data_IF_373576342317
#
_entry.id   IF_373576342317
#
_cell.length_a   1.000
_cell.length_b   1.000
_cell.length_c   1.000
_cell.angle_alpha   90.00
_cell.angle_beta   90.00
_cell.angle_gamma   90.00
#
_symmetry.space_group_name_H-M   'P 1'
#
loop_
_entity.id
_entity.type
_entity.pdbx_description
1 polymer ?
#
# COMPACT_ATOMS: atom_id res chain seq x y z
N UNK A 1 21.84 6.33 16.98
CA UNK A 1 20.90 6.93 17.65
C UNK A 1 19.73 5.79 18.70
N UNK A 2 20.05 6.06 20.12
CA UNK A 2 18.85 5.71 20.39
C UNK A 2 17.51 5.91 20.13
N UNK A 3 16.68 4.59 20.22
CA UNK A 3 15.46 5.26 19.76
C UNK A 3 14.71 5.91 21.09
N UNK A 4 13.43 6.90 20.58
CA UNK A 4 13.17 8.08 21.38
C UNK A 4 12.16 7.04 22.59
N UNK A 5 12.31 7.41 23.87
CA UNK A 5 11.63 7.21 25.14
C UNK A 5 10.13 6.74 24.78
N UNK A 6 10.24 5.35 24.90
CA UNK A 6 8.64 4.89 24.60
C UNK A 6 8.02 5.57 25.58
N UNK A 7 7.18 6.63 25.78
CA UNK A 7 6.33 7.12 26.80
C UNK A 7 4.56 6.47 26.75
N UNK A 8 5.18 4.72 27.44
CA UNK A 8 4.04 4.00 27.50
C UNK A 8 3.75 4.63 29.38
N UNK A 9 2.46 4.49 29.63
CA UNK A 9 2.12 4.39 31.15
C UNK A 9 2.10 2.81 31.77
N UNK A 10 3.29 2.78 32.50
CA UNK A 10 3.35 1.03 32.67
C UNK A 10 2.31 0.47 33.75
N UNK A 11 1.10 1.21 33.63
CA UNK A 11 -0.44 0.90 34.09
C UNK A 11 -1.26 1.02 33.23
N UNK A 12 -2.48 0.04 32.97
CA UNK A 12 -3.43 -0.08 31.80
C UNK A 12 -4.76 0.63 32.83
N UNK A 13 -4.18 1.03 34.32
CA UNK A 13 -5.55 1.65 34.79
C UNK A 13 -5.77 3.49 34.96
N UNK A 14 -4.67 4.15 34.62
CA UNK A 14 -4.70 5.45 34.74
C UNK A 14 -4.41 6.48 33.71
N UNK A 15 -4.84 7.37 33.76
CA UNK A 15 -4.37 9.11 32.84
C UNK A 15 -2.81 8.98 33.25
N UNK A 16 -2.35 9.64 31.83
CA UNK A 16 -1.30 10.50 32.04
C UNK A 16 -0.86 11.60 31.94
N UNK A 17 -0.71 12.18 32.57
CA UNK A 17 -0.15 13.93 32.68
C UNK A 17 1.52 14.32 31.62
N UNK A 18 1.08 15.19 30.52
CA UNK A 18 2.21 15.63 29.43
C UNK A 18 2.28 17.15 29.67
N UNK A 19 3.35 17.53 30.58
CA UNK A 19 3.81 18.60 30.46
C UNK A 19 5.17 19.41 29.91
N UNK A 20 4.83 20.64 30.06
CA UNK A 20 5.89 21.78 29.91
C UNK A 20 6.45 21.47 28.28
N UNK A 21 5.23 21.85 27.27
CA UNK A 21 5.79 21.06 25.78
C UNK A 21 5.07 22.10 24.85
N UNK A 22 5.24 22.47 23.79
CA UNK A 22 4.69 23.25 22.67
C UNK A 22 3.63 22.78 21.55
N UNK A 23 2.39 22.32 22.14
CA UNK A 23 1.71 21.70 21.74
C UNK A 23 0.52 22.07 20.78
N UNK A 24 0.76 22.34 19.40
CA UNK A 24 0.03 22.23 18.50
C UNK A 24 -1.45 21.36 18.58
N UNK A 25 -2.83 22.04 18.40
CA UNK A 25 -3.62 21.13 18.57
C UNK A 25 -4.78 21.40 17.19
N UNK A 26 -4.66 22.23 16.70
CA UNK A 26 -5.49 22.80 15.01
C UNK A 26 -6.66 23.15 15.44
N UNK A 27 -6.79 23.24 16.64
CA UNK A 27 -8.50 24.09 17.10
C UNK A 27 -7.74 25.76 17.05
N UNK A 28 -8.71 26.24 16.05
CA UNK A 28 -8.96 27.60 15.95
C UNK A 28 -9.18 28.63 17.30
N UNK A 29 -10.31 28.02 17.95
CA UNK A 29 -10.59 28.62 19.22
C UNK A 29 -8.95 28.24 20.32
N UNK A 30 -7.92 27.35 20.38
CA UNK A 30 -7.11 27.41 21.30
C UNK A 30 -5.98 26.94 20.60
N UNK A 31 -5.29 27.44 19.76
CA UNK A 31 -4.20 26.90 18.56
C UNK A 31 -3.31 26.22 19.13
N UNK A 32 -2.80 26.37 20.10
CA UNK A 32 -1.49 26.13 20.99
C UNK A 32 -1.71 25.80 22.35
N UNK A 33 -1.05 24.82 22.93
CA UNK A 33 -1.21 24.64 24.63
C UNK A 33 0.22 24.24 25.03
N UNK A 34 0.28 24.18 26.02
CA UNK A 34 1.86 23.75 26.55
C UNK A 34 1.65 22.49 27.59
N UNK A 35 0.40 22.06 27.60
CA UNK A 35 0.01 20.45 28.48
C UNK A 35 -1.15 19.63 27.98
N UNK A 36 -1.40 18.41 28.35
CA UNK A 36 -2.61 17.75 27.96
C UNK A 36 -2.41 16.28 29.25
N UNK A 37 -3.69 16.03 28.74
CA UNK A 37 -4.11 14.58 30.07
C UNK A 37 -4.42 13.30 29.44
N UNK A 38 -4.28 12.56 28.76
CA UNK A 38 -4.00 11.10 27.68
C UNK A 38 -5.15 10.00 28.95
N UNK A 39 -6.63 9.59 28.76
CA UNK A 39 -6.49 8.68 29.37
C UNK A 39 -6.50 7.49 29.01
N UNK A 40 -6.42 6.46 29.52
CA UNK A 40 -6.31 5.35 29.35
C UNK A 40 -7.05 4.42 28.26
N UNK A 41 -7.98 4.91 27.61
CA UNK A 41 -8.43 4.68 26.10
C UNK A 41 -7.71 5.08 25.08
N UNK A 42 -6.82 6.06 25.35
CA UNK A 42 -5.82 7.37 24.50
C UNK A 42 -6.21 8.44 23.79
N UNK A 43 -7.84 8.65 24.70
CA UNK A 43 -8.06 10.02 24.39
C UNK A 43 -7.81 11.07 25.33
N UNK A 44 -7.59 12.36 24.97
CA UNK A 44 -7.44 13.67 25.23
C UNK A 44 -8.25 13.79 26.24
N UNK A 45 -7.90 14.25 27.92
CA UNK A 45 -9.09 13.84 29.22
C UNK A 45 -9.01 16.13 29.17
N UNK A 46 -7.74 16.60 28.74
CA UNK A 46 -7.78 18.08 29.33
C UNK A 46 -6.45 18.21 28.23
N UNK A 47 -6.81 19.40 27.83
CA UNK A 47 -5.76 20.19 27.17
C UNK A 47 -5.58 21.77 27.36
N UNK A 48 -4.45 22.51 27.65
CA UNK A 48 -4.31 23.49 28.77
C UNK A 48 -2.84 24.34 28.74
N UNK A 49 -3.00 25.13 29.76
CA UNK A 49 -1.45 25.63 30.77
C UNK A 49 -1.05 24.45 31.17
N UNK A 50 0.28 24.55 31.56
CA UNK A 50 1.43 24.06 32.32
C UNK A 50 0.58 24.16 33.89
N UNK A 51 -0.20 25.19 34.32
CA UNK A 51 -0.79 25.28 35.59
C UNK A 51 -1.95 24.58 35.80
N UNK A 52 -2.59 24.26 34.90
CA UNK A 52 -4.14 23.70 34.71
C UNK A 52 -3.78 22.20 34.67
N UNK A 53 -2.99 21.96 33.79
CA UNK A 53 -2.68 20.21 33.68
C UNK A 53 -2.18 19.65 35.23
N UNK A 54 -1.13 20.59 35.60
CA UNK A 54 -0.32 20.25 36.71
C UNK A 54 -1.04 20.10 37.79
N UNK A 55 -1.97 21.12 38.15
CA UNK A 55 -3.21 21.07 39.54
C UNK A 55 -3.83 19.80 39.02
N UNK A 56 -4.81 19.53 37.86
CA UNK A 56 -5.49 18.23 37.63
C UNK A 56 -4.88 16.93 38.12
N UNK A 57 -3.59 16.76 37.32
CA UNK A 57 -2.30 15.70 38.00
C UNK A 57 -2.18 15.63 38.97
N UNK A 58 -1.94 16.83 39.80
CA UNK A 58 -1.68 16.69 41.19
C UNK A 58 -3.02 16.14 42.36
N UNK A 59 -4.43 16.79 41.95
CA UNK A 59 -5.23 16.52 42.45
C UNK A 59 -5.75 14.80 42.20
N UNK A 60 -5.26 14.22 40.82
CA UNK A 60 -5.91 12.64 40.93
C UNK A 60 -4.66 12.10 40.84
N UNK A 61 -3.59 12.47 41.65
CA UNK A 61 -2.10 11.44 41.68
C UNK A 61 -2.00 10.65 40.31
N UNK A 62 -1.94 11.78 39.56
CA UNK A 62 -1.31 10.98 37.96
C UNK A 62 -0.02 11.04 37.63
N UNK A 63 0.39 10.21 36.71
CA UNK A 63 1.74 10.35 36.46
C UNK A 63 1.89 11.18 35.70
N UNK A 64 3.09 12.09 35.74
CA UNK A 64 3.56 13.36 35.14
C UNK A 64 4.55 13.48 33.99
N UNK A 65 4.72 13.43 32.90
CA UNK A 65 5.99 13.47 31.85
C UNK A 65 6.37 14.45 31.57
N UNK A 66 7.74 15.34 31.18
CA UNK A 66 8.16 16.50 31.18
C UNK A 66 8.40 16.19 29.69
N UNK A 67 7.96 16.57 29.03
CA UNK A 67 8.21 17.11 27.12
C UNK A 67 9.78 18.29 27.22
N UNK A 68 9.97 18.81 27.68
CA UNK A 68 11.17 19.94 28.10
C UNK A 68 10.86 20.59 26.44
N UNK A 69 10.12 21.47 26.66
CA UNK A 69 9.81 22.35 25.68
C UNK A 69 9.79 21.55 23.69
N UNK A 70 9.78 20.28 24.22
CA UNK A 70 9.76 19.64 22.68
C UNK A 70 8.10 20.26 22.47
N UNK A 71 8.53 20.03 20.66
CA UNK A 71 6.81 20.05 20.04
C UNK A 71 6.20 19.32 20.14
N UNK A 72 4.78 19.09 19.86
CA UNK A 72 4.29 17.99 20.05
C UNK A 72 2.92 18.84 18.85
N UNK A 73 2.57 17.82 18.12
CA UNK A 73 1.40 17.72 17.12
C UNK A 73 0.65 16.55 16.66
N UNK A 74 -0.72 16.71 16.33
CA UNK A 74 -1.66 15.59 15.81
C UNK A 74 -0.40 14.56 15.07
N UNK A 75 -0.65 13.36 15.17
CA UNK A 75 -0.36 12.46 14.27
C UNK A 75 -0.65 12.52 13.00
N UNK A 76 0.41 11.85 12.03
CA UNK A 76 0.00 12.35 10.21
C UNK A 76 -1.42 11.20 10.05
N UNK A 77 -2.08 11.88 9.09
CA UNK A 77 -2.97 11.06 8.35
C UNK A 77 -2.72 10.93 7.23
N UNK A 78 -1.98 9.27 6.76
CA UNK A 78 -2.12 9.69 4.92
C UNK A 78 -3.37 9.13 4.47
N UNK A 79 -3.92 10.08 3.41
CA UNK A 79 -4.57 10.06 2.90
C UNK A 79 -5.17 8.70 1.78
N UNK A 80 -4.00 8.57 1.01
CA UNK A 80 -3.89 7.55 -0.05
C UNK A 80 -2.90 6.70 0.16
N UNK A 81 -3.22 5.26 0.74
CA UNK A 81 -1.90 4.39 0.78
C UNK A 81 -2.04 2.78 0.40
N UNK A 82 -0.73 2.07 0.16
CA UNK A 82 -1.62 0.64 -0.32
C UNK A 82 -0.33 0.02 0.32
N UNK A 83 -0.80 -0.39 2.06
CA UNK A 83 -0.20 -0.84 2.79
C UNK A 83 0.40 -2.10 2.70
N UNK A 84 -0.75 -3.31 2.07
CA UNK A 84 0.56 -4.43 2.23
C UNK A 84 0.85 -4.97 0.57
N UNK A 85 0.39 -3.66 -0.90
CA UNK A 85 0.97 -3.93 -1.52
C UNK A 85 2.40 -3.38 -1.11
N UNK A 86 2.41 -2.36 -0.63
CA UNK A 86 4.27 -1.74 -0.24
C UNK A 86 4.85 -2.27 0.50
N UNK A 87 3.93 -3.01 1.57
CA UNK A 87 4.88 -3.86 2.49
C UNK A 87 5.35 -5.26 1.78
N UNK A 88 4.46 -5.94 0.49
CA UNK A 88 5.24 -6.99 -0.36
C UNK A 88 6.04 -6.51 -0.99
N UNK A 89 5.91 -5.68 -1.27
CA UNK A 89 7.12 -4.75 -2.09
C UNK A 89 8.85 -4.85 -1.73
N UNK A 90 8.67 -4.15 -0.51
CA UNK A 90 9.55 -4.41 0.46
C UNK A 90 10.37 -5.58 0.96
N UNK A 91 8.99 -6.53 1.07
CA UNK A 91 9.58 -7.69 1.86
C UNK A 91 9.74 -8.94 1.09
N UNK A 92 8.76 -9.26 0.08
CA UNK A 92 8.27 -10.53 -0.94
C UNK A 92 9.11 -10.48 -2.10
N UNK A 93 9.73 -9.51 -2.62
CA UNK A 93 9.46 -8.74 -4.04
C UNK A 93 11.38 -8.31 -4.03
N UNK A 94 11.53 -8.56 -5.33
CA UNK A 94 12.92 -8.47 -5.88
C UNK A 94 13.34 -6.89 -6.10
N UNK A 95 14.31 -5.96 -5.65
CA UNK A 95 13.84 -4.56 -5.50
C UNK A 95 15.10 -4.43 -6.96
N UNK A 96 15.31 -4.47 -8.28
CA UNK A 96 16.33 -4.15 -9.30
C UNK A 96 16.74 -3.36 -9.62
N UNK A 97 16.59 -2.01 -9.17
CA UNK A 97 16.50 -0.30 -9.68
C UNK A 97 16.07 0.17 -10.90
N UNK A 98 15.86 1.41 -10.34
CA UNK A 98 15.45 1.93 -11.45
C UNK A 98 15.84 1.81 -12.90
N UNK A 99 17.29 1.82 -12.98
CA UNK A 99 18.22 1.92 -14.12
C UNK A 99 18.16 0.60 -15.05
N UNK A 100 17.66 -0.50 -14.59
CA UNK A 100 17.52 -1.71 -14.94
C UNK A 100 17.27 -1.56 -16.31
N UNK A 101 17.81 -2.40 -17.26
CA UNK A 101 18.06 -1.77 -18.81
C UNK A 101 17.23 -3.15 -19.18
N UNK A 102 17.26 -3.45 -21.03
CA UNK A 102 17.44 -4.46 -21.72
C UNK A 102 18.45 -5.83 -21.44
N UNK A 103 19.75 -5.21 -21.11
CA UNK A 103 21.28 -6.33 -20.55
C UNK A 103 21.05 -6.60 -19.34
N UNK A 104 20.52 -5.58 -18.08
CA UNK A 104 20.80 -5.69 -16.65
C UNK A 104 19.62 -6.30 -16.03
N UNK A 105 18.38 -6.10 -16.89
CA UNK A 105 16.63 -6.89 -16.19
C UNK A 105 16.71 -8.01 -15.45
N UNK A 106 17.52 -9.12 -16.03
CA UNK A 106 17.27 -10.19 -15.79
C UNK A 106 18.14 -10.32 -14.90
N UNK A 107 19.74 -10.52 -15.27
CA UNK A 107 20.21 -10.85 -13.76
C UNK A 107 19.90 -9.40 -12.50
N UNK A 108 19.77 -8.55 -12.97
CA UNK A 108 19.14 -8.03 -11.42
C UNK A 108 18.29 -8.54 -10.64
N UNK A 109 17.23 -9.05 -11.24
CA UNK A 109 16.18 -10.06 -11.09
C UNK A 109 16.59 -11.50 -9.99
N UNK A 110 18.04 -11.74 -10.80
CA UNK A 110 18.10 -12.72 -10.24
C UNK A 110 18.86 -12.56 -9.11
N UNK A 111 19.84 -11.61 -8.67
CA UNK A 111 20.32 -11.08 -7.69
C UNK A 111 19.65 -10.55 -6.96
N UNK A 112 18.48 -9.78 -6.71
CA UNK A 112 17.72 -9.60 -6.04
C UNK A 112 16.88 -10.30 -5.39
N UNK A 113 16.32 -11.56 -5.95
CA UNK A 113 15.97 -12.08 -5.50
C UNK A 113 16.16 -12.99 -4.75
N UNK A 114 17.55 -13.23 -4.84
CA UNK A 114 18.15 -14.28 -3.70
C UNK A 114 18.29 -13.37 -2.75
N UNK A 115 18.40 -12.18 -2.31
CA UNK A 115 18.45 -11.35 -1.17
C UNK A 115 17.12 -11.34 -0.28
N UNK A 116 16.46 -11.49 -1.18
CA UNK A 116 15.29 -10.96 -0.56
C UNK A 116 14.39 -12.55 0.48
N UNK A 117 13.41 -11.99 1.72
CA UNK A 117 13.79 -12.86 2.80
C UNK A 117 12.02 -13.97 2.32
N UNK A 118 11.41 -13.26 1.08
CA UNK A 118 10.37 -14.01 1.35
C UNK A 118 9.70 -14.23 -0.38
N UNK A 119 10.76 -13.97 -0.81
CA UNK A 119 10.86 -14.56 -2.34
C UNK A 119 10.10 -15.68 -3.15
N UNK A 120 10.15 -16.82 -2.39
CA UNK A 120 9.15 -17.85 -2.59
C UNK A 120 7.75 -17.63 -2.23
N UNK A 121 7.28 -16.61 -1.21
CA UNK A 121 5.84 -16.31 -0.86
C UNK A 121 4.79 -16.69 -2.08
N UNK A 122 5.25 -16.27 -3.11
CA UNK A 122 4.20 -16.32 -4.38
C UNK A 122 4.54 -17.67 -4.99
N UNK A 123 4.63 -18.67 -4.34
CA UNK A 123 5.43 -19.99 -4.89
C UNK A 123 6.27 -19.74 -5.76
N UNK A 124 6.13 -20.48 -7.14
CA UNK A 124 6.90 -20.54 -8.59
C UNK A 124 7.38 -18.76 -8.91
N UNK A 125 6.60 -18.32 -9.23
CA UNK A 125 6.76 -16.64 -9.64
C UNK A 125 7.39 -15.77 -8.50
N UNK A 126 8.15 -15.20 -9.49
CA UNK A 126 9.17 -14.30 -9.35
C UNK A 126 8.71 -13.02 -9.59
N UNK A 127 8.78 -12.12 -8.82
CA UNK A 127 8.09 -10.84 -8.79
C UNK A 127 9.30 -9.73 -8.56
N UNK A 128 9.40 -8.57 -9.21
CA UNK A 128 10.32 -7.18 -9.32
C UNK A 128 9.88 -6.07 -9.47
N UNK A 129 10.53 -5.11 -8.83
CA UNK A 129 10.28 -3.75 -8.73
C UNK A 129 11.64 -2.90 -8.88
N UNK A 130 11.90 -1.70 -9.62
CA UNK A 130 11.00 -1.23 -10.56
C UNK A 130 12.05 -1.19 -11.79
N UNK A 131 11.83 -1.53 -13.55
CA UNK A 131 12.07 -1.03 -14.29
C UNK A 131 11.66 0.60 -14.87
N UNK A 132 12.23 1.26 -15.59
CA UNK A 132 11.73 2.30 -16.34
C UNK A 132 11.64 1.91 -18.08
N UNK A 133 10.76 2.29 -18.62
CA UNK A 133 10.31 1.56 -20.11
C UNK A 133 11.46 2.55 -20.85
N UNK A 134 11.78 3.36 -20.98
CA UNK A 134 13.06 4.36 -21.41
C UNK A 134 14.81 3.55 -21.16
N UNK A 135 14.64 2.85 -20.70
CA UNK A 135 16.07 2.29 -20.17
C UNK A 135 15.93 1.07 -20.75
N UNK A 136 15.19 0.62 -22.13
CA UNK A 136 14.88 -0.35 -23.00
C UNK A 136 15.48 0.49 -24.25
N UNK A 137 15.42 -0.84 -25.47
CA UNK A 137 15.84 0.41 -26.67
C UNK A 137 14.65 0.07 -27.06
N UNK A 138 14.67 1.46 -28.27
CA UNK A 138 13.33 2.35 -28.93
C UNK A 138 12.61 2.20 -27.25
N UNK A 139 12.42 2.59 -26.16
CA UNK A 139 11.61 2.75 -25.51
C UNK A 139 10.37 1.51 -24.65
N UNK A 140 10.87 0.20 -25.75
CA UNK A 140 9.52 -0.99 -26.03
C UNK A 140 10.36 -2.39 -25.07
N UNK A 141 9.64 -2.45 -23.93
CA UNK A 141 10.05 -3.36 -23.05
C UNK A 141 9.73 -5.05 -23.91
N UNK A 142 10.34 -5.75 -23.48
CA UNK A 142 10.34 -7.08 -24.35
C UNK A 142 10.36 -8.37 -23.66
N UNK A 143 9.58 -9.63 -23.46
CA UNK A 143 9.80 -10.90 -22.74
C UNK A 143 10.82 -11.17 -23.06
N UNK A 144 11.62 -11.06 -24.13
CA UNK A 144 12.62 -12.29 -24.75
C UNK A 144 13.78 -11.83 -23.70
N UNK A 145 13.62 -10.29 -22.59
CA UNK A 145 15.05 -9.86 -21.82
C UNK A 145 15.15 -10.86 -20.63
N UNK A 146 13.98 -11.60 -20.58
CA UNK A 146 13.69 -11.94 -19.21
C UNK A 146 13.75 -13.62 -19.62
N UNK A 147 13.55 -13.87 -20.78
CA UNK A 147 13.31 -15.32 -20.93
C UNK A 147 14.22 -16.17 -21.38
N UNK A 148 15.55 -15.44 -21.35
CA UNK A 148 16.87 -16.03 -21.85
C UNK A 148 17.41 -16.50 -20.30
N UNK A 149 16.97 -16.19 -19.56
CA UNK A 149 17.47 -16.40 -17.76
C UNK A 149 16.44 -17.20 -17.35
N UNK A 150 15.06 -17.08 -17.33
CA UNK A 150 14.31 -17.35 -17.45
C UNK A 150 13.44 -18.00 -17.97
N UNK A 151 13.54 -18.98 -18.60
CA UNK A 151 12.90 -20.16 -19.50
C UNK A 151 11.71 -20.76 -19.10
N UNK A 152 11.63 -20.98 -18.05
CA UNK A 152 10.55 -22.05 -17.61
C UNK A 152 9.68 -21.42 -16.07
N UNK A 153 10.77 -20.65 -15.16
CA UNK A 153 10.21 -19.69 -14.16
C UNK A 153 9.25 -18.67 -14.85
N UNK A 154 7.89 -18.17 -14.28
CA UNK A 154 7.38 -17.71 -14.29
C UNK A 154 8.20 -16.13 -13.77
N UNK A 155 8.03 -15.22 -14.47
CA UNK A 155 8.08 -13.87 -13.90
C UNK A 155 7.46 -12.66 -14.05
N UNK A 156 7.04 -11.58 -13.27
CA UNK A 156 6.43 -10.13 -13.75
C UNK A 156 7.60 -9.39 -13.00
N UNK A 157 7.55 -8.33 -13.55
CA UNK A 157 8.28 -6.89 -13.71
C UNK A 157 7.38 -5.79 -13.68
N UNK A 158 7.21 -4.81 -12.64
CA UNK A 158 6.18 -3.82 -12.08
C UNK A 158 7.16 -2.45 -13.11
N UNK A 159 6.92 -1.98 -13.91
CA UNK A 159 7.59 -0.35 -14.29
C UNK A 159 6.99 0.30 -12.85
N UNK A 160 7.99 1.48 -12.61
CA UNK A 160 7.79 2.55 -11.96
C UNK A 160 6.72 2.99 -11.49
N UNK A 161 5.99 3.24 -12.83
CA UNK A 161 4.47 3.78 -12.60
C UNK A 161 3.35 2.97 -11.78
N UNK A 162 3.60 1.56 -11.29
CA UNK A 162 2.76 0.84 -11.34
C UNK A 162 1.65 0.39 -11.94
N UNK A 163 1.94 0.71 -13.53
CA UNK A 163 0.53 1.02 -14.37
C UNK A 163 1.09 -0.06 -15.58
N UNK A 164 2.17 -0.61 -15.46
CA UNK A 164 2.77 -1.78 -16.46
C UNK A 164 3.34 -2.27 -16.02
N UNK A 165 3.31 -3.63 -16.50
CA UNK A 165 3.79 -4.88 -16.34
C UNK A 165 4.48 -5.32 -17.29
N UNK A 166 5.55 -6.38 -16.92
CA UNK A 166 6.36 -7.26 -18.00
C UNK A 166 6.59 -8.17 -17.53
N UNK A 167 5.89 -9.57 -18.21
CA UNK A 167 5.88 -10.70 -17.79
C UNK A 167 6.48 -11.48 -19.12
N UNK A 168 6.82 -12.55 -18.50
CA UNK A 168 7.95 -13.56 -19.61
C UNK A 168 7.13 -14.89 -20.35
N UNK A 169 7.38 -15.47 -21.21
CA UNK A 169 6.89 -15.85 -21.97
C UNK A 169 5.95 -17.13 -20.63
N UNK A 170 6.86 -17.88 -20.21
CA UNK A 170 6.47 -18.81 -18.96
C UNK A 170 5.40 -18.19 -18.36
N UNK A 171 5.48 -16.68 -17.78
CA UNK A 171 4.11 -16.17 -16.87
C UNK A 171 2.77 -16.30 -17.48
N UNK A 172 2.85 -16.00 -18.96
CA UNK A 172 1.91 -15.67 -19.83
C UNK A 172 1.28 -17.16 -20.17
N UNK A 173 2.17 -18.01 -20.12
CA UNK A 173 1.38 -19.71 -20.78
C UNK A 173 1.33 -20.13 -19.07
N UNK A 174 1.67 -19.72 -18.24
CA UNK A 174 0.86 -20.23 -16.78
C UNK A 174 -0.66 -19.63 -17.26
N UNK A 175 -0.63 -18.12 -17.25
CA UNK A 175 -2.13 -17.74 -17.15
C UNK A 175 -2.99 -18.20 -18.34
N UNK A 176 -2.57 -19.24 -18.95
CA UNK A 176 -3.37 -19.15 -20.43
C UNK A 176 -3.24 -17.96 -21.28
N UNK A 177 -2.59 -16.90 -20.97
CA UNK A 177 -2.56 -16.27 -22.00
C UNK A 177 -1.89 -16.75 -23.74
N UNK A 178 -2.72 -16.18 -24.60
CA UNK A 178 -1.90 -17.03 -26.16
C UNK A 178 -2.22 -15.31 -27.05
N UNK A 179 -1.51 -15.65 -28.42
CA UNK A 179 -2.05 -14.36 -29.39
C UNK A 179 -3.31 -13.84 -29.69
N UNK A 180 -4.44 -14.77 -28.91
CA UNK A 180 -5.50 -14.81 -29.55
C UNK A 180 -6.12 -13.33 -28.22
N UNK A 181 -5.87 -13.63 -27.18
CA UNK A 181 -5.90 -12.34 -26.05
C UNK A 181 -6.55 -11.25 -27.01
N UNK A 182 -8.03 -10.40 -26.24
CA UNK A 182 -8.34 -9.43 -26.28
C UNK A 182 -8.08 -8.42 -25.22
N UNK A 183 -7.76 -7.19 -26.12
CA UNK A 183 -7.79 -6.30 -25.14
C UNK A 183 -9.36 -6.39 -24.20
N UNK A 184 -8.96 -5.79 -22.58
CA UNK A 184 -10.34 -4.82 -22.37
C UNK A 184 -10.30 -3.78 -22.26
N UNK A 185 -11.66 -2.98 -22.11
CA UNK A 185 -11.67 -1.87 -21.63
C UNK A 185 -10.88 -1.10 -21.01
N UNK A 186 -10.04 0.12 -20.94
CA UNK A 186 -9.40 0.62 -20.40
C UNK A 186 -7.75 -0.27 -19.88
N UNK A 187 -7.29 -1.29 -20.98
CA UNK A 187 -6.40 -1.80 -20.75
C UNK A 187 -5.54 -2.69 -22.17
N UNK A 188 -4.33 -3.00 -22.01
CA UNK A 188 -3.60 -3.46 -23.35
C UNK A 188 -3.19 -4.64 -22.97
N UNK A 189 -2.65 -5.56 -24.27
CA UNK A 189 -1.77 -6.59 -23.96
C UNK A 189 -0.97 -6.15 -25.31
N UNK A 190 0.25 -5.62 -25.14
CA UNK A 190 0.86 -5.45 -26.77
C UNK A 190 1.51 -6.88 -27.37
N UNK A 191 1.80 -6.12 -28.57
CA UNK A 191 1.83 -7.07 -29.97
C UNK A 191 3.20 -6.73 -30.13
N UNK A 192 4.28 -7.61 -30.86
CA UNK A 192 5.10 -7.34 -32.09
C UNK A 192 4.44 -7.40 -33.54
N UNK A 193 5.11 -6.73 -34.41
CA UNK A 193 4.55 -6.59 -35.83
C UNK A 193 4.58 -7.92 -36.17
N UNK A 194 4.67 -9.06 -36.00
CA UNK A 194 4.47 -10.60 -36.08
C UNK A 194 3.08 -11.15 -35.29
N UNK A 195 2.42 -10.18 -34.46
CA UNK A 195 1.07 -10.45 -33.69
C UNK A 195 1.70 -11.77 -32.65
N UNK A 196 2.69 -11.36 -32.12
CA UNK A 196 2.86 -11.97 -30.96
C UNK A 196 3.29 -11.07 -29.49
N UNK A 197 2.79 -11.62 -28.48
CA UNK A 197 2.54 -11.02 -27.65
C UNK A 197 4.32 -10.32 -26.77
N UNK A 198 4.24 -9.04 -26.75
CA UNK A 198 5.88 -8.52 -26.09
C UNK A 198 5.72 -8.38 -24.66
N UNK A 199 5.15 -9.52 -23.78
CA UNK A 199 5.03 -9.96 -22.17
C UNK A 199 4.14 -8.18 -21.95
N UNK A 200 4.16 -6.93 -22.50
CA UNK A 200 3.77 -5.97 -21.60
C UNK A 200 2.16 -5.73 -21.69
N UNK A 201 2.05 -5.66 -20.23
CA UNK A 201 0.08 -5.84 -20.03
C UNK A 201 0.51 -3.92 -18.85
N UNK A 202 -0.68 -3.61 -19.64
CA UNK A 202 -1.03 -1.95 -18.86
C UNK A 202 -2.83 -2.03 -18.42
N UNK A 203 -1.96 -1.65 -17.33
CA UNK A 203 -3.79 -0.76 -16.71
C UNK A 203 -4.98 -2.26 -16.68
N UNK A 204 -6.58 -1.88 -16.74
CA UNK A 204 -6.88 -3.43 -16.92
C UNK A 204 -6.39 -4.36 -16.72
N UNK A 205 -5.70 -4.58 -18.01
CA UNK A 205 -5.42 -5.69 -18.22
C UNK A 205 -4.28 -6.32 -17.07
N UNK A 206 -4.24 -5.30 -16.49
CA UNK A 206 -3.30 -6.37 -15.50
C UNK A 206 -3.78 -7.14 -14.41
N UNK A 207 -5.08 -6.36 -14.15
CA UNK A 207 -6.62 -7.59 -13.41
C UNK A 207 -6.18 -9.08 -13.52
N UNK A 208 -6.26 -9.46 -14.93
CA UNK A 208 -5.86 -10.28 -15.16
C UNK A 208 -4.55 -11.38 -14.43
N UNK A 209 -3.48 -10.42 -14.71
CA UNK A 209 -2.32 -11.10 -13.78
C UNK A 209 -2.61 -11.45 -12.33
N UNK A 210 -2.70 -10.50 -12.30
CA UNK A 210 -3.08 -10.29 -10.44
C UNK A 210 -3.99 -11.13 -9.67
N UNK A 211 -4.76 -12.14 -10.68
CA UNK A 211 -6.00 -12.97 -10.33
C UNK A 211 -5.07 -14.51 -10.70
N UNK A 212 -4.27 -14.45 -10.97
CA UNK A 212 -3.65 -15.47 -11.66
C UNK A 212 -2.23 -16.04 -10.65
N UNK A 213 -1.94 -15.22 -10.08
CA UNK A 213 -1.00 -15.13 -9.33
C UNK A 213 -0.71 -15.92 -7.58
N UNK A 214 -0.26 -17.47 -6.80
CA UNK A 214 -1.07 -17.52 -6.11
C UNK A 214 -1.59 -16.06 -4.80
N UNK A 215 -2.64 -16.70 -4.01
CA UNK A 215 -2.97 -15.61 -3.00
C UNK A 215 -2.24 -15.56 -2.33
N UNK A 216 -1.71 -14.20 -1.72
CA UNK A 216 -0.91 -13.77 -0.37
C UNK A 216 -1.12 -14.35 1.08
N UNK A 217 -0.52 -15.58 1.45
CA UNK A 217 -0.91 -16.27 2.16
C UNK A 217 -1.13 -15.30 3.69
N UNK A 218 -2.26 -15.37 4.77
CA UNK A 218 -2.64 -15.03 5.68
C UNK A 218 -1.56 -14.24 6.47
N UNK A 219 -0.79 -15.62 6.75
CA UNK A 219 0.31 -15.26 7.74
C UNK A 219 0.96 -14.45 7.24
N UNK A 220 1.66 -14.41 6.28
CA UNK A 220 2.46 -13.53 5.62
C UNK A 220 2.09 -11.78 5.27
N UNK A 221 0.75 -12.09 4.90
CA UNK A 221 -0.06 -10.45 5.04
C UNK A 221 -0.20 -9.79 6.45
N UNK A 222 0.09 -11.18 7.69
CA UNK A 222 0.02 -9.97 8.70
C UNK A 222 1.40 -9.34 9.14
N UNK A 223 2.23 -10.25 9.01
CA UNK A 223 3.82 -10.08 8.49
C UNK A 223 4.25 -8.62 8.26
N UNK A 224 3.72 -8.44 6.96
CA UNK A 224 3.94 -7.40 6.02
C UNK A 224 3.07 -6.23 6.87
N UNK A 225 1.92 -6.31 7.14
CA UNK A 225 1.18 -5.50 7.57
C UNK A 225 2.04 -4.56 8.79
N UNK A 226 2.32 -5.65 10.18
CA UNK A 226 3.17 -5.13 10.78
C UNK A 226 4.31 -4.60 10.51
N UNK A 227 4.93 -4.57 9.71
CA UNK A 227 6.01 -4.18 8.83
C UNK A 227 5.86 -2.58 8.30
N UNK A 228 4.60 -2.67 7.81
CA UNK A 228 4.06 -1.43 6.94
C UNK A 228 3.64 -0.77 8.10
N UNK A 229 3.11 -1.12 9.03
CA UNK A 229 2.68 0.01 10.50
C UNK A 229 3.67 0.36 11.11
N UNK A 230 5.08 0.07 11.69
CA UNK A 230 6.28 0.16 11.57
C UNK A 230 6.92 1.08 11.35
N UNK A 231 6.67 1.06 9.46
CA UNK A 231 7.27 2.10 9.19
C UNK A 231 6.50 3.12 9.31
N UNK A 232 5.29 2.91 8.99
CA UNK A 232 4.39 4.19 9.30
C UNK A 232 4.95 5.08 10.31
N UNK A 233 4.88 4.44 11.58
CA UNK A 233 5.11 5.01 13.16
C UNK A 233 6.59 5.60 12.95
N UNK A 234 7.55 5.18 12.29
CA UNK A 234 8.69 6.00 12.09
C UNK A 234 8.51 7.32 11.54
N UNK A 235 7.50 7.67 10.56
CA UNK A 235 7.94 8.71 9.76
C UNK A 235 5.69 10.09 10.71
N UNK A 236 5.88 9.21 11.63
CA UNK A 236 4.82 9.46 12.29
C UNK A 236 3.51 9.52 12.20
N UNK A 237 3.40 8.72 11.13
CA UNK A 237 2.07 8.41 10.30
C UNK A 237 1.10 7.36 11.38
N UNK A 238 0.27 7.55 11.41
CA UNK A 238 -0.40 7.24 12.97
C UNK A 238 -2.01 6.83 12.49
N UNK A 239 -2.69 7.68 11.30
CA UNK A 239 -3.91 6.29 10.75
C UNK A 239 -3.68 6.66 9.44
N UNK A 240 -4.13 5.79 8.38
CA UNK A 240 -4.22 5.89 6.39
C UNK A 240 -5.65 5.35 6.11
N UNK A 241 -5.28 5.71 5.01
CA UNK A 241 -6.28 5.12 3.83
C UNK A 241 -5.71 4.16 2.96
N UNK A 242 -6.20 2.82 3.54
CA UNK A 242 -5.85 1.84 2.62
C UNK A 242 -6.51 1.98 1.27
N UNK A 243 -6.29 1.80 0.22
CA UNK A 243 -6.99 2.18 -1.37
C UNK A 243 -6.97 1.09 -1.73
N UNK A 244 -6.82 0.17 -1.34
CA UNK A 244 -7.16 -1.17 -2.14
C UNK A 244 -6.76 -1.89 -1.11
N UNK A 245 -8.12 -2.03 -0.10
CA UNK A 245 -8.46 -3.15 0.70
C UNK A 245 -9.02 -4.23 -0.32
N UNK A 246 -8.73 -5.43 0.45
CA UNK A 246 -9.04 -6.71 -0.32
C UNK A 246 -9.81 -7.90 0.81
N UNK A 247 -10.31 -8.82 0.53
CA UNK A 247 -10.30 -10.35 1.21
C UNK A 247 -9.08 -10.32 2.48
N UNK A 248 -7.83 -10.68 1.44
CA UNK A 248 -7.00 -11.01 2.80
C UNK A 248 -5.99 -9.99 3.62
N UNK A 249 -6.77 -8.88 2.80
CA UNK A 249 -5.97 -7.65 3.86
C UNK A 249 -6.93 -7.46 5.30
N UNK A 250 -8.44 -7.94 4.82
CA UNK A 250 -9.71 -7.42 5.67
C UNK A 250 -9.48 -8.47 6.77
N UNK A 251 -8.99 -9.69 6.43
CA UNK A 251 -8.59 -10.90 7.50
C UNK A 251 -7.28 -10.29 8.13
N UNK A 252 -6.39 -9.73 7.83
CA UNK A 252 -4.85 -10.09 8.64
C UNK A 252 -5.43 -8.78 9.18
N UNK A 253 -5.88 -7.82 9.11
CA UNK A 253 -5.94 -7.03 10.10
C UNK A 253 -7.18 -7.08 11.41
N UNK A 254 -8.04 -8.01 11.06
CA UNK A 254 -9.02 -8.24 11.95
C UNK A 254 -8.06 -9.33 13.19
N UNK A 255 -7.35 -10.22 12.53
CA UNK A 255 -6.41 -10.81 13.19
C UNK A 255 -5.73 -10.07 13.94
N UNK A 256 -4.75 -9.12 13.28
CA UNK A 256 -3.86 -8.20 13.91
C UNK A 256 -4.40 -7.44 15.12
N UNK A 257 -5.76 -6.88 15.18
CA UNK A 257 -6.26 -5.76 16.08
C UNK A 257 -6.54 -7.20 17.00
N UNK A 258 -7.07 -8.45 16.82
CA UNK A 258 -7.70 -9.35 17.82
C UNK A 258 -6.57 -9.88 18.71
N UNK A 259 -5.14 -9.87 17.98
CA UNK A 259 -4.01 -10.23 18.60
C UNK A 259 -3.66 -9.02 19.87
N UNK A 260 -3.84 -7.95 19.60
CA UNK A 260 -3.53 -6.69 20.22
C UNK A 260 -2.32 -6.22 19.70
N UNK A 261 -2.33 -6.60 18.01
CA UNK A 261 -0.77 -6.30 17.41
C UNK A 261 -0.88 -4.93 16.13
N UNK A 262 -2.10 -4.26 16.04
CA UNK A 262 -2.41 -3.56 14.83
C UNK A 262 -2.17 -2.07 15.93
N UNK A 263 -1.24 -1.22 16.41
CA UNK A 263 -1.44 0.45 16.78
C UNK A 263 -1.97 1.26 15.50
N UNK A 264 -2.28 0.75 14.43
CA UNK A 264 -2.50 2.17 13.77
C UNK A 264 -3.83 2.43 13.40
N UNK A 265 -4.37 3.56 13.11
CA UNK A 265 -6.13 3.40 12.58
C UNK A 265 -6.19 3.82 11.21
N UNK A 266 -7.09 2.40 10.46
CA UNK A 266 -7.23 2.30 9.55
C UNK A 266 -8.65 2.42 8.47
N UNK A 267 -8.43 3.57 7.89
CA UNK A 267 -9.72 3.44 7.12
C UNK A 267 -9.66 2.60 5.30
N UNK A 268 -9.96 1.26 5.73
CA UNK A 268 -10.48 0.72 4.64
C UNK A 268 -11.52 0.62 3.36
N UNK A 269 -10.31 1.60 2.41
CA UNK A 269 -11.39 1.53 1.03
C UNK A 269 -11.18 -0.03 0.58
N UNK A 270 -12.42 -0.81 0.18
CA UNK A 270 -12.68 -1.61 -0.28
C UNK A 270 -13.49 -1.42 -1.81
N UNK A 271 -11.97 -2.20 -2.73
CA UNK A 271 -12.22 -1.91 -4.23
C UNK A 271 -13.69 -1.78 -4.90
N UNK A 272 -14.27 -1.76 -5.81
CA UNK A 272 -15.89 -2.14 -6.08
C UNK A 272 -15.53 -2.61 -7.50
N UNK A 273 -15.08 -0.72 -8.47
CA UNK A 273 -14.82 -1.80 -9.94
C UNK A 273 -13.80 -0.13 -10.27
N UNK A 274 -13.86 -0.89 -11.63
CA UNK A 274 -13.82 -2.05 -12.66
C UNK A 274 -12.62 -2.74 -12.33
N UNK A 275 -11.74 -2.36 -11.35
CA UNK A 275 -10.54 -3.54 -11.16
C UNK A 275 -10.96 -4.40 -9.76
N UNK A 276 -10.03 -5.54 -9.70
CA UNK A 276 -10.55 -6.38 -8.56
C UNK A 276 -9.41 -6.98 -7.88
N UNK A 277 -8.48 -6.13 -7.52
CA UNK A 277 -7.43 -6.13 -6.61
C UNK A 277 -6.87 -8.03 -6.41
N UNK A 278 -6.91 -8.69 -7.04
CA UNK A 278 -7.03 -10.38 -6.93
C UNK A 278 -7.97 -10.79 -6.51
N UNK A 279 -9.20 -10.50 -5.96
CA UNK A 279 -10.16 -10.85 -5.70
C UNK A 279 -11.17 -11.52 -7.04
N UNK A 280 -12.10 -12.02 -6.94
CA UNK A 280 -13.18 -12.25 -8.36
C UNK A 280 -14.20 -10.95 -7.74
N UNK A 281 -14.69 -10.87 -9.07
CA UNK A 281 -15.80 -9.69 -8.84
C UNK A 281 -16.69 -10.21 -8.39
N UNK A 282 -17.13 -11.70 -8.11
CA UNK A 282 -18.23 -12.31 -7.01
C UNK A 282 -17.68 -11.95 -5.72
N UNK A 283 -16.52 -12.09 -5.28
CA UNK A 283 -16.17 -12.30 -4.08
C UNK A 283 -15.76 -10.73 -3.66
N UNK A 284 -15.59 -9.68 -4.49
CA UNK A 284 -15.52 -8.44 -4.01
C UNK A 284 -16.86 -7.97 -3.85
N UNK A 285 -17.65 -8.66 -4.65
CA UNK A 285 -19.31 -7.43 -4.14
C UNK A 285 -19.63 -8.08 -2.78
N UNK A 286 -19.22 -9.47 -2.80
CA UNK A 286 -19.49 -10.30 -2.06
C UNK A 286 -18.61 -9.77 -0.16
N UNK A 287 -17.55 -9.30 -0.40
CA UNK A 287 -16.48 -9.05 0.28
C UNK A 287 -17.06 -7.21 1.17
N UNK A 288 -18.00 -6.60 -0.16
CA UNK A 288 -18.52 -5.62 0.32
C UNK A 288 -19.86 -5.22 1.27
N UNK A 289 -20.64 -6.63 0.87
CA UNK A 289 -21.66 -6.72 1.49
C UNK A 289 -21.52 -7.09 3.07
N UNK A 290 -20.16 -7.60 3.51
CA UNK A 290 -20.16 -8.05 4.90
C UNK A 290 -18.58 -7.23 5.20
N UNK A 291 -18.68 -6.29 4.92
CA UNK A 291 -17.87 -5.03 4.89
C UNK A 291 -17.58 -4.59 6.68
N UNK A 292 -18.85 -4.50 6.85
CA UNK A 292 -19.48 -4.37 8.58
C UNK A 292 -18.83 -5.09 9.92
N UNK A 293 -18.55 -6.47 9.10
CA UNK A 293 -18.46 -7.67 10.01
C UNK A 293 -16.80 -7.39 10.03
N UNK A 294 -16.18 -6.84 9.89
CA UNK A 294 -14.92 -6.28 9.58
C UNK A 294 -14.60 -5.50 10.58
N UNK A 295 -15.47 -4.43 10.84
CA UNK A 295 -15.36 -3.26 11.90
C UNK A 295 -14.70 -3.27 12.99
N UNK A 296 -13.62 -2.99 13.16
CA UNK A 296 -12.99 -2.86 14.85
C UNK A 296 -12.58 -1.11 15.32
N UNK A 297 -12.45 -1.41 16.56
CA UNK A 297 -11.76 -0.13 17.45
C UNK A 297 -10.76 0.48 16.39
N UNK A 298 -9.38 -0.17 15.52
CA UNK A 298 -8.66 0.52 14.72
C UNK A 298 -8.92 0.20 13.33
N UNK A 299 -9.97 -0.89 12.85
CA UNK A 299 -10.49 -0.94 11.16
C UNK A 299 -11.68 -0.25 11.05
N UNK A 300 -11.90 0.86 10.06
CA UNK A 300 -12.90 0.94 9.94
C UNK A 300 -13.38 0.82 8.08
N UNK A 301 -14.59 0.21 7.80
CA UNK A 301 -15.28 -0.41 6.81
C UNK A 301 -15.75 0.32 5.90
N UNK A 302 -16.35 1.34 6.30
CA UNK A 302 -17.67 2.24 5.44
C UNK A 302 -17.06 2.84 4.57
N UNK A 303 -15.86 2.59 3.57
CA UNK A 303 -15.20 3.51 2.65
C UNK A 303 -15.06 2.18 1.61
N UNK A 304 -15.30 3.19 -0.01
CA UNK A 304 -15.35 2.41 -1.24
C UNK A 304 -13.87 2.62 -1.90
N UNK A 305 -13.76 2.22 -3.04
CA UNK A 305 -12.63 2.45 -3.71
C UNK A 305 -13.04 2.48 -5.19
N UNK A 306 -13.35 3.39 -6.15
CA UNK A 306 -13.86 3.21 -7.64
C UNK A 306 -12.18 3.91 -8.60
N UNK A 307 -12.02 3.30 -9.67
CA UNK A 307 -11.39 3.78 -11.15
C UNK A 307 -12.28 4.30 -11.82
N UNK A 308 -11.90 5.50 -12.22
CA UNK A 308 -12.27 5.83 -13.07
C UNK A 308 -11.65 5.61 -14.79
N UNK A 309 -10.89 6.01 -14.82
CA UNK A 309 -10.00 5.78 -15.73
C UNK A 309 -8.25 5.74 -15.36
N UNK A 310 -7.09 5.58 -16.24
CA UNK A 310 -5.92 5.30 -15.92
C UNK A 310 -5.10 6.36 -15.61
N UNK A 311 -3.55 6.51 -16.10
CA UNK A 311 -2.84 7.41 -15.45
C UNK A 311 -2.13 8.26 -16.62
N UNK A 312 -1.95 9.79 -16.24
CA UNK A 312 -1.46 10.34 -17.28
C UNK A 312 0.39 10.41 -17.22
N UNK A 313 0.60 9.14 -17.68
CA UNK A 313 2.15 9.19 -17.33
C UNK A 313 2.51 8.51 -19.30
N UNK A 314 3.21 8.63 -19.27
CA UNK A 314 3.78 8.44 -20.87
C UNK A 314 4.93 7.16 -20.79
N UNK A 315 4.87 6.66 -21.76
CA UNK A 315 4.37 6.62 -23.29
C UNK A 315 2.93 6.44 -23.55
N UNK A 316 2.53 5.67 -22.71
CA UNK A 316 0.81 5.04 -22.67
C UNK A 316 -0.13 6.09 -21.73
N UNK A 317 0.08 7.03 -22.08
CA UNK A 317 -1.38 7.68 -21.32
C UNK A 317 -2.92 7.31 -21.18
N UNK A 318 -3.11 7.04 -20.30
CA UNK A 318 -4.46 5.78 -20.27
C UNK A 318 -5.62 6.58 -19.75
N UNK A 319 -4.72 7.97 -19.09
CA UNK A 319 -6.16 8.69 -18.64
C UNK A 319 -7.28 8.86 -19.55
N UNK A 320 -8.52 9.18 -19.29
CA UNK A 320 -9.49 10.07 -20.34
C UNK A 320 -9.11 11.56 -19.79
N UNK A 321 -8.61 12.00 -21.12
CA UNK A 321 -8.21 13.00 -21.58
C UNK A 321 -9.82 14.53 -22.07
N UNK A 322 -9.01 15.10 -21.97
CA UNK A 322 -10.50 15.88 -22.72
C UNK A 322 -10.02 16.92 -24.14
N UNK A 323 -11.02 16.63 -24.73
CA UNK A 323 -10.97 17.10 -26.23
C UNK A 323 -10.49 18.95 -26.41
N UNK A 324 -10.60 19.39 -27.60
CA UNK A 324 -10.25 20.55 -27.50
C UNK A 324 -11.84 21.40 -27.36
N UNK A 325 -13.05 20.91 -27.30
CA UNK A 325 -14.24 21.45 -26.47
C UNK A 325 -14.39 21.39 -24.83
N UNK A 326 -13.23 20.41 -24.56
CA UNK A 326 -13.43 20.36 -23.16
C UNK A 326 -14.28 18.80 -22.85
N UNK A 327 -14.26 18.09 -23.38
CA UNK A 327 -15.68 16.70 -23.38
C UNK A 327 -14.82 15.55 -23.10
N UNK A 328 -14.97 14.65 -22.30
CA UNK A 328 -14.07 13.68 -22.30
C UNK A 328 -13.81 12.82 -23.72
N UNK A 329 -12.86 12.57 -23.86
CA UNK A 329 -12.29 11.57 -24.92
C UNK A 329 -12.66 9.91 -24.69
N UNK A 330 -14.37 9.78 -25.39
CA UNK A 330 -15.15 8.24 -25.11
C UNK A 330 -13.83 7.73 -25.77
N UNK A 331 -12.95 7.87 -26.11
CA UNK A 331 -12.21 6.26 -27.03
C UNK A 331 -11.08 5.66 -25.78
N UNK A 332 -11.44 6.78 -24.86
CA UNK A 332 -10.25 6.01 -24.01
C UNK A 332 -11.22 6.40 -22.65
N UNK A 333 -12.27 6.09 -22.33
CA UNK A 333 -13.10 6.21 -20.92
C UNK A 333 -13.54 4.72 -21.35
#
# INVERSE_FOLDING_TARGET
MEAPPFYSSKGSENATAFVNGRVYTINDAQPWAEAFIVGPDGRFEAVGSNEEIRALAQSRRLVQYQLQGKFVMPGIHDAHTHLLAAGCQRTGEAHIGWESSDKTLASNIKSASCACAYSNVMGNWTIGNFYQASNFADGIPDRKYLDELYPDNPVIVREISCHRILVNTAGLREMGLDENVKDPPGGAYFRRPDGTLTGEIIEVAMSSVWRHLPRTPLSYAKTVIEFAVSECHRYGITSVQESSANTVYLHAVRELEAENRLPLDICTHIVAAPETQGDSEESQAALLNVAEAFESKHVHTGFVKFFLDGAPLPPHSTQCSLDEHGHPDAKRV
#
